data_IF_699313870333
#
_entry.id   IF_699313870333
#
_cell.length_a   1.000
_cell.length_b   1.000
_cell.length_c   1.000
_cell.angle_alpha   90.00
_cell.angle_beta   90.00
_cell.angle_gamma   90.00
#
_symmetry.space_group_name_H-M   'P 1'
#
loop_
_entity.id
_entity.type
_entity.pdbx_description
1 polymer ?
#
# COMPACT_ATOMS: atom_id res chain seq x y z
N UNK A 1 7.14 -57.59 -6.25
CA UNK A 1 7.94 -56.29 -7.37
C UNK A 1 6.72 -55.04 -7.51
N UNK A 2 6.93 -54.00 -6.14
CA UNK A 2 5.43 -53.39 -5.75
C UNK A 2 6.09 -52.20 -6.38
N UNK A 3 4.69 -52.11 -7.08
CA UNK A 3 4.04 -50.58 -8.07
C UNK A 3 3.29 -49.68 -7.61
N UNK A 4 3.45 -49.88 -6.19
CA UNK A 4 3.02 -48.63 -5.48
C UNK A 4 4.01 -47.96 -4.99
N UNK A 5 5.38 -48.14 -5.14
CA UNK A 5 6.24 -47.45 -4.58
C UNK A 5 6.40 -45.86 -5.64
N UNK A 6 6.17 -45.77 -6.59
CA UNK A 6 6.64 -45.70 -7.98
C UNK A 6 5.71 -44.24 -7.88
N UNK A 7 4.37 -44.18 -7.74
CA UNK A 7 3.05 -43.58 -7.69
C UNK A 7 4.01 -42.30 -6.43
N UNK A 8 3.98 -42.66 -5.24
CA UNK A 8 4.43 -42.31 -3.97
C UNK A 8 5.14 -40.80 -4.10
N UNK A 9 6.50 -41.36 -5.05
CA UNK A 9 7.57 -39.96 -5.31
C UNK A 9 7.08 -39.21 -6.02
N UNK A 10 6.07 -39.54 -7.15
CA UNK A 10 5.73 -38.23 -8.07
C UNK A 10 4.86 -37.14 -7.60
N UNK A 11 4.12 -37.56 -6.30
CA UNK A 11 2.99 -37.08 -5.66
C UNK A 11 3.82 -35.71 -4.89
N UNK A 12 5.04 -35.95 -4.65
CA UNK A 12 5.81 -35.13 -3.93
C UNK A 12 6.87 -33.69 -4.20
N UNK A 13 6.84 -34.28 -5.58
CA UNK A 13 7.81 -33.23 -6.63
C UNK A 13 6.61 -32.22 -7.14
N UNK A 14 5.32 -32.21 -7.26
CA UNK A 14 3.83 -31.51 -7.69
C UNK A 14 3.95 -30.08 -6.73
N UNK A 15 4.22 -30.37 -4.92
CA UNK A 15 3.78 -29.78 -4.60
C UNK A 15 4.47 -28.74 -3.87
N UNK A 16 5.87 -28.45 -4.38
CA UNK A 16 6.53 -27.67 -4.39
C UNK A 16 6.81 -26.45 -5.11
N UNK A 17 6.17 -27.12 -6.55
CA UNK A 17 6.01 -26.18 -7.78
C UNK A 17 4.80 -24.82 -7.83
N UNK A 18 4.10 -25.56 -6.99
CA UNK A 18 2.63 -24.72 -6.79
C UNK A 18 2.89 -23.79 -5.86
N UNK A 19 3.64 -24.02 -4.79
CA UNK A 19 3.64 -22.78 -3.55
C UNK A 19 4.94 -21.84 -4.22
N UNK A 20 5.53 -22.06 -5.49
CA UNK A 20 6.53 -21.21 -5.83
C UNK A 20 5.44 -20.32 -6.92
N UNK A 21 4.51 -20.41 -7.66
CA UNK A 21 4.04 -20.00 -8.83
C UNK A 21 3.26 -19.32 -7.97
N UNK A 22 2.19 -19.66 -6.72
CA UNK A 22 1.12 -18.98 -5.91
C UNK A 22 2.17 -17.52 -5.15
N UNK A 23 3.17 -17.57 -5.34
CA UNK A 23 4.01 -16.67 -4.22
C UNK A 23 4.53 -15.64 -5.78
N UNK A 24 4.74 -16.32 -6.76
CA UNK A 24 5.01 -15.24 -7.70
C UNK A 24 3.96 -14.21 -8.30
N UNK A 25 2.37 -15.39 -8.14
CA UNK A 25 0.87 -14.84 -8.46
C UNK A 25 0.93 -13.13 -7.17
N UNK A 26 1.23 -13.47 -6.10
CA UNK A 26 0.67 -12.37 -5.28
C UNK A 26 1.68 -11.26 -5.06
N UNK A 27 2.83 -11.63 -5.64
CA UNK A 27 4.06 -10.48 -6.25
C UNK A 27 3.74 -10.05 -6.83
N UNK A 28 3.26 -10.86 -8.03
CA UNK A 28 2.73 -9.45 -9.19
C UNK A 28 1.71 -8.73 -8.90
N UNK A 29 0.58 -9.51 -8.06
CA UNK A 29 -0.32 -8.31 -7.65
C UNK A 29 -0.44 -7.46 -6.90
N UNK A 30 0.65 -7.67 -5.60
CA UNK A 30 1.47 -6.52 -4.82
C UNK A 30 2.28 -5.33 -5.76
N UNK A 31 2.44 -6.11 -6.87
CA UNK A 31 3.57 -4.90 -7.58
C UNK A 31 2.80 -4.15 -8.42
N UNK A 32 1.53 -4.80 -9.26
CA UNK A 32 0.50 -4.07 -9.75
C UNK A 32 -0.08 -2.69 -9.13
N UNK A 33 -0.32 -3.43 -7.79
CA UNK A 33 -1.22 -2.31 -6.91
C UNK A 33 -0.16 -1.20 -6.58
N UNK A 34 1.07 -1.59 -6.18
CA UNK A 34 1.86 -0.60 -5.79
C UNK A 34 1.98 0.47 -6.94
N UNK A 35 2.27 0.09 -8.15
CA UNK A 35 3.00 0.89 -9.62
C UNK A 35 1.47 1.84 -9.79
N UNK A 36 0.11 1.14 -9.20
CA UNK A 36 -0.73 2.37 -9.88
C UNK A 36 -1.01 3.23 -8.09
N UNK A 37 -0.29 2.60 -7.48
CA UNK A 37 -0.58 3.94 -6.22
C UNK A 37 0.57 4.69 -6.36
N UNK A 38 1.88 4.53 -7.02
CA UNK A 38 2.76 5.44 -6.65
C UNK A 38 2.65 6.12 -8.11
N UNK A 39 1.60 5.98 -9.30
CA UNK A 39 1.92 6.64 -10.90
C UNK A 39 0.63 7.84 -10.52
N UNK A 40 -0.43 7.56 -9.47
CA UNK A 40 -1.31 8.03 -9.50
C UNK A 40 -1.34 9.81 -9.05
N UNK A 41 -1.97 10.49 -9.22
CA UNK A 41 -2.12 11.93 -8.79
C UNK A 41 -2.83 12.05 -7.28
N UNK A 42 -2.86 12.78 -6.40
CA UNK A 42 -3.08 13.04 -5.06
C UNK A 42 -4.98 12.74 -4.55
N UNK A 43 -5.61 12.93 -5.94
CA UNK A 43 -6.79 12.87 -5.94
C UNK A 43 -7.00 11.30 -5.57
N UNK A 44 -6.44 10.06 -6.54
CA UNK A 44 -6.71 9.01 -6.23
C UNK A 44 -5.73 8.14 -5.54
N UNK A 45 -5.19 8.56 -4.69
CA UNK A 45 -3.84 8.04 -4.03
C UNK A 45 -4.63 7.48 -2.74
N UNK A 46 -5.03 8.10 -1.87
CA UNK A 46 -6.31 7.84 -0.81
C UNK A 46 -7.03 6.49 -0.95
N UNK A 47 -7.44 6.46 -2.55
CA UNK A 47 -8.38 5.05 -2.58
C UNK A 47 -7.43 3.88 -3.26
N UNK A 48 -6.64 4.27 -3.88
CA UNK A 48 -5.19 3.24 -3.89
C UNK A 48 -4.58 2.71 -2.76
N UNK A 49 -4.36 3.35 -1.81
CA UNK A 49 -3.69 3.18 -0.76
C UNK A 49 -4.48 2.00 -0.04
N UNK A 50 -5.41 1.96 -0.03
CA UNK A 50 -7.11 1.36 0.42
C UNK A 50 -6.70 -0.09 -0.16
N UNK A 51 -6.44 0.08 -1.44
CA UNK A 51 -6.45 -1.43 -2.22
C UNK A 51 -4.90 -1.64 -2.49
N UNK A 52 -4.14 -1.12 -1.60
CA UNK A 52 -2.36 -1.80 -1.99
C UNK A 52 -2.73 -2.39 0.05
N UNK A 53 -3.71 -1.72 0.57
CA UNK A 53 -3.72 -2.34 1.98
C UNK A 53 -4.33 -3.82 1.93
N UNK A 54 -5.26 -4.12 0.92
CA UNK A 54 -6.29 -5.35 0.62
C UNK A 54 -5.43 -6.16 -0.24
N UNK A 55 -4.42 -6.09 -0.40
CA UNK A 55 -3.65 -6.92 -1.30
C UNK A 55 -3.62 -8.48 -0.30
N UNK A 56 -4.08 -9.50 -0.80
CA UNK A 56 -3.48 -10.66 0.00
C UNK A 56 -2.62 -10.92 -0.61
N UNK A 57 -1.67 -11.75 0.75
CA UNK A 57 -0.29 -12.51 0.96
C UNK A 57 -0.23 -13.42 1.72
N UNK A 58 -0.09 -14.59 1.06
CA UNK A 58 0.60 -15.86 2.31
C UNK A 58 2.51 -16.17 2.15
N UNK A 59 2.83 -15.63 0.86
CA UNK A 59 4.01 -15.74 1.07
C UNK A 59 4.87 -15.00 1.94
N UNK A 60 5.93 -15.07 2.81
CA UNK A 60 6.31 -14.16 3.84
C UNK A 60 7.13 -13.11 3.47
N UNK A 61 7.57 -12.85 2.28
CA UNK A 61 8.74 -11.86 1.69
C UNK A 61 8.12 -11.12 0.57
N UNK A 62 6.39 -11.21 0.27
CA UNK A 62 5.39 -10.50 -0.26
C UNK A 62 4.63 -9.83 1.09
N UNK A 63 4.35 -10.75 1.99
CA UNK A 63 3.70 -9.60 3.12
C UNK A 63 4.73 -8.48 3.80
N UNK A 64 6.01 -8.82 4.10
CA UNK A 64 7.05 -8.50 4.49
C UNK A 64 7.49 -6.78 3.55
N UNK A 65 6.95 -6.91 2.38
CA UNK A 65 6.77 -5.86 0.84
C UNK A 65 5.94 -5.01 1.01
N UNK A 66 4.78 -5.64 1.44
CA UNK A 66 3.31 -5.36 1.46
C UNK A 66 3.35 -4.43 2.49
N UNK A 67 3.56 -4.96 4.06
CA UNK A 67 4.19 -4.46 5.01
C UNK A 67 4.42 -2.71 4.98
N UNK A 68 5.39 -3.19 4.29
CA UNK A 68 6.72 -1.87 4.04
C UNK A 68 6.00 -0.78 3.42
N UNK A 69 4.99 -1.19 1.66
CA UNK A 69 4.52 0.08 1.57
C UNK A 69 3.32 0.76 1.86
N UNK A 70 2.35 -0.63 2.42
CA UNK A 70 1.22 0.32 3.60
C UNK A 70 1.83 1.23 4.68
N UNK A 71 2.80 1.07 4.95
CA UNK A 71 3.30 2.01 5.79
C UNK A 71 3.69 3.63 5.28
N UNK A 72 3.92 3.33 4.00
CA UNK A 72 4.16 4.43 3.07
C UNK A 72 2.38 5.06 2.63
N UNK A 73 2.08 3.87 1.98
CA UNK A 73 0.54 4.19 1.30
C UNK A 73 -0.52 4.37 2.42
N UNK A 74 -0.74 4.09 3.51
CA UNK A 74 -1.38 4.43 4.56
C UNK A 74 -1.76 6.10 5.18
N UNK A 75 -0.67 6.32 5.82
CA UNK A 75 -0.56 7.63 6.47
C UNK A 75 -0.86 8.53 5.10
N UNK A 76 -0.37 8.78 4.12
CA UNK A 76 -0.33 9.47 2.49
C UNK A 76 -1.45 9.68 2.05
N UNK A 77 -2.40 8.25 2.24
CA UNK A 77 -3.44 8.48 1.83
C UNK A 77 -4.75 9.26 3.34
N UNK A 78 -4.31 8.98 4.06
CA UNK A 78 -5.01 9.38 5.46
C UNK A 78 -4.47 11.30 5.35
N UNK A 79 -3.34 11.13 5.37
CA UNK A 79 -2.70 13.27 4.88
C UNK A 79 -3.71 13.49 3.47
N UNK A 80 -3.90 12.94 2.69
CA UNK A 80 -4.40 13.81 1.36
C UNK A 80 -5.73 13.79 1.50
N UNK A 81 -6.42 12.75 1.93
CA UNK A 81 -8.01 12.94 2.54
C UNK A 81 -8.49 13.82 3.14
N UNK A 82 -7.59 14.10 4.48
CA UNK A 82 -7.91 15.30 5.20
C UNK A 82 -7.50 16.48 4.89
N UNK A 83 -6.02 17.28 3.63
CA UNK A 83 -6.20 18.06 3.40
C UNK A 83 -7.26 18.84 1.98
N UNK A 84 -7.85 17.37 1.65
CA UNK A 84 -9.19 17.67 0.61
C UNK A 84 -10.16 18.36 1.63
N UNK A 85 -10.74 17.53 2.33
CA UNK A 85 -11.61 18.14 3.50
C UNK A 85 -11.31 19.50 3.91
N UNK A 86 -10.49 19.68 4.06
CA UNK A 86 -9.48 21.28 4.32
C UNK A 86 -10.05 22.34 3.37
N UNK A 87 -9.46 21.96 1.93
CA UNK A 87 -9.49 22.52 0.91
C UNK A 87 -11.05 22.33 0.75
N UNK A 88 -12.01 21.38 0.91
CA UNK A 88 -13.43 21.65 0.67
C UNK A 88 -14.24 22.32 1.73
N UNK A 89 -14.09 22.43 2.83
CA UNK A 89 -14.07 23.62 3.52
C UNK A 89 -13.61 25.21 3.66
N UNK A 90 -12.68 25.40 3.00
CA UNK A 90 -12.30 26.63 2.20
C UNK A 90 -13.22 27.44 1.28
N UNK A 91 -13.69 26.54 0.35
CA UNK A 91 -14.12 26.50 -0.43
C UNK A 91 -15.48 26.78 -0.42
N UNK A 92 -16.63 26.75 0.62
CA UNK A 92 -17.42 26.10 0.91
C UNK A 92 -18.31 27.19 2.15
N UNK A 93 -17.41 27.37 2.85
CA UNK A 93 -17.47 27.61 4.86
C UNK A 93 -16.88 28.91 4.99
N UNK A 94 -16.12 29.10 4.53
CA UNK A 94 -14.61 29.70 5.47
C UNK A 94 -15.14 31.47 5.29
N UNK A 95 -15.65 31.83 4.49
CA UNK A 95 -16.53 33.33 4.22
C UNK A 95 -17.67 33.33 5.07
N UNK A 96 -18.25 31.90 5.94
CA UNK A 96 -19.39 32.31 6.76
C UNK A 96 -18.76 32.65 8.04
N UNK A 97 -17.32 32.56 8.69
CA UNK A 97 -16.62 32.17 9.72
C UNK A 97 -16.82 33.93 10.07
N UNK A 98 -16.48 34.21 11.71
CA UNK A 98 -16.41 35.35 12.31
C UNK A 98 -14.38 35.13 12.19
N UNK A 99 -14.19 36.51 12.50
CA UNK A 99 -12.68 36.73 13.12
C UNK A 99 -12.46 35.74 13.77
N UNK A 100 -11.45 34.53 14.52
CA UNK A 100 -11.37 33.78 15.43
C UNK A 100 -12.36 32.62 15.67
N UNK A 101 -13.18 32.31 14.95
CA UNK A 101 -13.83 31.11 14.73
C UNK A 101 -13.26 29.90 15.07
N UNK A 102 -13.77 29.11 16.20
CA UNK A 102 -13.34 28.00 16.96
C UNK A 102 -13.20 27.14 15.41
N UNK A 103 -13.71 27.07 14.22
CA UNK A 103 -13.76 26.58 13.39
C UNK A 103 -12.92 26.11 12.69
N UNK A 104 -12.25 27.56 12.50
CA UNK A 104 -11.09 27.78 11.62
C UNK A 104 -9.38 27.82 12.28
N UNK A 105 -9.58 27.50 13.62
CA UNK A 105 -8.65 26.77 14.29
C UNK A 105 -8.32 25.50 14.05
N UNK A 106 -9.74 24.59 13.98
CA UNK A 106 -9.56 23.43 14.07
C UNK A 106 -9.37 22.74 12.80
N UNK A 107 -9.83 23.54 11.51
CA UNK A 107 -8.88 23.37 9.98
C UNK A 107 -7.50 23.33 10.19
N UNK A 108 -6.90 24.71 10.90
CA UNK A 108 -5.56 24.76 11.00
C UNK A 108 -4.81 23.62 11.45
N UNK A 109 -5.42 22.92 12.71
CA UNK A 109 -4.51 21.91 13.34
C UNK A 109 -5.01 20.45 12.14
N UNK A 110 -6.13 20.60 11.52
CA UNK A 110 -6.59 19.36 10.42
C UNK A 110 -5.89 19.42 9.44
N UNK A 111 -4.79 20.75 8.67
CA UNK A 111 -3.96 21.10 8.37
C UNK A 111 -2.45 20.04 8.94
N UNK A 112 -1.99 20.70 9.95
CA UNK A 112 -1.12 20.02 10.63
C UNK A 112 -0.95 18.41 11.02
N UNK A 113 -1.75 18.23 11.18
CA UNK A 113 -2.04 16.25 11.01
C UNK A 113 -1.91 16.07 9.76
N UNK A 114 -2.48 16.37 8.91
CA UNK A 114 -2.62 15.82 7.54
C UNK A 114 -0.73 16.05 6.93
N UNK A 115 -0.19 17.38 7.38
CA UNK A 115 1.10 17.00 7.13
C UNK A 115 1.69 16.25 7.36
N UNK A 116 1.53 15.78 9.06
CA UNK A 116 2.48 15.27 9.45
C UNK A 116 2.22 13.68 8.97
N UNK A 117 0.89 13.62 8.81
CA UNK A 117 1.32 12.32 7.93
C UNK A 117 1.83 11.73 6.38
N UNK A 118 1.51 13.02 5.47
CA UNK A 118 2.49 13.34 4.60
C UNK A 118 4.41 12.90 4.64
N UNK A 119 4.87 13.61 5.82
CA UNK A 119 5.69 13.61 6.23
C UNK A 119 6.10 12.11 6.31
N UNK A 120 5.11 11.59 7.30
CA UNK A 120 5.63 10.07 7.41
C UNK A 120 5.69 8.97 6.39
N UNK A 121 4.78 8.98 5.44
CA UNK A 121 3.81 8.61 4.17
C UNK A 121 5.78 8.46 3.27
N UNK A 122 6.12 9.79 3.10
CA UNK A 122 7.59 9.92 2.45
C UNK A 122 8.57 9.61 3.16
N UNK A 123 8.79 9.61 4.55
CA UNK A 123 9.86 9.19 5.26
C UNK A 123 9.95 7.40 5.38
N UNK A 124 8.82 7.12 4.85
CA UNK A 124 8.67 5.42 5.25
C UNK A 124 8.59 4.65 3.33
N UNK A 125 8.99 5.87 2.40
CA UNK A 125 8.75 5.26 1.20
C UNK A 125 10.14 4.78 0.63
N UNK A 126 11.41 5.20 1.44
CA UNK A 126 12.50 3.91 1.23
C UNK A 126 12.85 2.93 1.32
N UNK A 127 11.84 2.56 2.28
CA UNK A 127 11.60 1.03 2.85
C UNK A 127 10.97 0.51 2.22
N UNK A 128 9.92 0.72 1.60
CA UNK A 128 8.75 0.31 0.71
C UNK A 128 9.92 -0.01 -0.84
N UNK A 129 10.20 1.03 -1.38
CA UNK A 129 11.21 0.99 -3.11
C UNK A 129 12.08 -0.32 -2.57
N UNK A 130 12.71 -0.04 -1.67
CA UNK A 130 13.67 -1.15 -0.97
C UNK A 130 12.99 -2.61 -1.32
N UNK A 131 12.02 -2.82 -0.78
CA UNK A 131 11.14 -4.02 -0.41
C UNK A 131 11.00 -4.41 -1.65
N UNK A 132 10.18 -3.46 -2.45
CA UNK A 132 9.76 -3.82 -3.90
C UNK A 132 10.82 -4.17 -4.93
N UNK A 133 11.82 -3.80 -4.44
CA UNK A 133 13.45 -4.26 -5.17
C UNK A 133 13.66 -5.55 -5.71
N UNK A 134 13.91 -5.82 -3.83
CA UNK A 134 13.88 -6.87 -3.64
C UNK A 134 13.16 -7.75 -4.02
N UNK A 135 11.83 -8.12 -3.95
CA UNK A 135 10.73 -8.86 -4.31
C UNK A 135 10.67 -9.32 -5.75
N UNK A 136 10.77 -7.73 -6.35
CA UNK A 136 11.05 -7.92 -7.58
C UNK A 136 11.81 -8.61 -8.43
N UNK A 137 13.29 -8.70 -7.87
CA UNK A 137 14.19 -9.90 -7.82
C UNK A 137 13.93 -11.07 -7.92
N UNK A 138 13.49 -11.34 -6.58
CA UNK A 138 13.31 -12.81 -5.52
C UNK A 138 12.02 -13.52 -6.79
N UNK A 139 10.90 -12.52 -7.41
CA UNK A 139 10.27 -13.32 -8.27
C UNK A 139 10.46 -13.36 -9.63
N UNK A 140 11.09 -12.41 -10.04
CA UNK A 140 11.67 -12.65 -11.62
C UNK A 140 10.69 -11.04 -12.25
N UNK A 141 10.39 -10.64 -11.23
CA UNK A 141 9.00 -9.25 -11.94
C UNK A 141 10.01 -8.07 -12.50
N UNK A 142 9.68 -7.76 -13.86
CA UNK A 142 10.69 -6.83 -14.00
C UNK A 142 10.43 -5.05 -13.94
#
# INVERSE_FOLDING_TARGET
>A
MSRLGLFALLGALLVMTACDEAAKKEAMDLDRAFLAYREADNTRRPELATRLEAVSCTAKDVCDAKAACVATAKPTGEGLAKKHAVEAFMANELTKLAPGDPKALEMLGELDAAEKLLVRGKDAMPACDEAMRTLRKAHGLR
#
